data_IF_705275791051
#
_entry.id   IF_705275791051
#
_cell.length_a   1.000
_cell.length_b   1.000
_cell.length_c   1.000
_cell.angle_alpha   90.00
_cell.angle_beta   90.00
_cell.angle_gamma   90.00
#
_symmetry.space_group_name_H-M   'P 1'
#
loop_
_entity.id
_entity.type
_entity.pdbx_description
1 polymer ?
#
# COMPACT_ATOMS: atom_id res chain seq x y z
N UNK A 1 4.28 25.85 33.97
CA UNK A 1 3.83 25.70 32.63
C UNK A 1 4.23 25.16 31.14
N UNK A 2 5.58 24.16 31.97
CA UNK A 2 6.76 23.80 31.03
C UNK A 2 5.92 22.11 30.88
N UNK A 3 5.58 21.32 31.66
CA UNK A 3 5.33 19.88 32.04
C UNK A 3 3.65 19.91 31.03
N UNK A 4 2.70 20.50 31.07
CA UNK A 4 1.73 20.71 30.16
C UNK A 4 2.02 20.80 28.43
N UNK A 5 3.29 21.89 28.40
CA UNK A 5 3.57 21.65 27.05
C UNK A 5 4.70 20.37 26.45
N UNK A 6 5.09 19.59 27.46
CA UNK A 6 6.07 18.68 26.87
C UNK A 6 4.45 17.45 27.28
N UNK A 7 3.93 17.13 27.47
CA UNK A 7 2.46 16.40 27.43
C UNK A 7 2.13 16.97 26.31
N UNK A 8 1.75 18.03 25.73
CA UNK A 8 1.11 18.45 24.44
C UNK A 8 2.31 17.95 23.43
N UNK A 9 2.96 17.81 23.54
CA UNK A 9 4.16 17.68 22.50
C UNK A 9 4.44 16.28 22.19
N UNK A 10 4.53 15.73 23.16
CA UNK A 10 4.37 14.10 23.36
C UNK A 10 3.25 13.34 22.67
N UNK A 11 1.54 14.10 23.01
CA UNK A 11 0.82 13.51 22.57
C UNK A 11 0.45 14.11 21.07
N UNK A 12 0.85 15.20 20.36
CA UNK A 12 0.82 15.39 18.83
C UNK A 12 1.73 14.52 18.53
N UNK A 13 3.17 14.26 19.13
CA UNK A 13 4.57 13.43 18.12
C UNK A 13 3.95 11.69 18.32
N UNK A 14 2.67 11.67 19.32
CA UNK A 14 2.46 9.81 19.28
C UNK A 14 1.35 9.75 18.33
N UNK A 15 -0.33 10.46 17.97
CA UNK A 15 -0.64 11.12 17.25
C UNK A 15 0.27 11.51 15.92
N UNK A 16 1.31 11.90 15.37
CA UNK A 16 1.73 11.90 14.65
C UNK A 16 2.18 10.26 13.97
N UNK A 17 2.78 9.54 14.75
CA UNK A 17 3.52 8.00 14.48
C UNK A 17 2.13 7.56 14.19
N UNK A 18 1.42 7.76 14.91
CA UNK A 18 -0.27 6.59 14.43
C UNK A 18 -0.75 7.01 13.21
N UNK A 19 -0.77 8.39 12.60
CA UNK A 19 -0.58 8.93 11.46
C UNK A 19 -0.43 7.97 10.45
N UNK A 20 1.02 7.96 10.69
CA UNK A 20 2.41 7.66 9.74
C UNK A 20 2.43 6.19 9.36
N UNK A 21 1.42 5.42 9.75
CA UNK A 21 0.90 3.95 9.53
C UNK A 21 0.18 3.89 7.98
N UNK A 22 1.24 3.87 6.81
CA UNK A 22 -0.09 3.92 5.77
C UNK A 22 -0.58 2.44 5.15
N UNK A 23 -2.23 2.70 5.61
CA UNK A 23 -2.44 1.37 4.98
C UNK A 23 -2.57 1.69 3.41
N UNK A 24 -1.66 0.49 3.08
CA UNK A 24 -1.80 0.75 1.65
C UNK A 24 -2.86 -0.41 0.92
N UNK A 25 -4.13 0.11 0.18
CA UNK A 25 -4.61 -0.83 0.18
C UNK A 25 -4.04 -2.00 -1.20
N UNK A 26 -4.16 -3.04 -0.89
CA UNK A 26 -3.19 -4.41 -1.94
C UNK A 26 -4.52 -4.66 -3.08
N UNK A 27 -4.53 -4.41 -4.09
CA UNK A 27 -5.66 -4.44 -5.38
C UNK A 27 -4.82 -5.77 -6.38
N UNK A 28 -5.32 -6.83 -6.14
CA UNK A 28 -5.29 -7.95 -7.28
C UNK A 28 -6.16 -8.45 -7.96
N UNK A 29 -5.81 -8.28 -9.03
CA UNK A 29 -6.77 -8.69 -10.50
C UNK A 29 -5.43 -10.10 -11.05
N UNK A 30 -6.52 -11.28 -10.89
CA UNK A 30 -5.43 -12.16 -10.97
C UNK A 30 -6.57 -12.96 -12.38
N UNK A 31 -6.22 -13.30 -13.35
CA UNK A 31 -6.90 -14.01 -14.71
C UNK A 31 -6.24 -14.33 -15.33
N UNK A 32 -4.93 -15.68 -15.39
CA UNK A 32 -4.40 -16.44 -15.46
C UNK A 32 -5.13 -17.73 -15.21
N UNK A 33 -4.68 -18.52 -16.02
CA UNK A 33 -4.95 -19.82 -15.79
C UNK A 33 -4.02 -20.73 -14.98
N UNK A 34 -5.27 -21.25 -13.74
CA UNK A 34 -3.88 -21.79 -12.61
C UNK A 34 -2.85 -22.93 -13.36
N UNK A 35 -2.63 -23.39 -13.90
CA UNK A 35 -1.95 -24.36 -14.85
C UNK A 35 -0.62 -23.31 -15.65
N UNK A 36 -1.12 -22.00 -15.67
CA UNK A 36 -0.21 -21.28 -16.42
C UNK A 36 1.58 -21.24 -15.85
N UNK A 37 2.07 -21.79 -16.23
CA UNK A 37 3.51 -21.53 -16.05
C UNK A 37 4.61 -20.40 -16.03
N UNK A 38 3.88 -19.50 -17.22
CA UNK A 38 4.74 -18.06 -17.26
C UNK A 38 3.31 -17.47 -17.48
N UNK A 39 2.43 -16.78 -16.36
CA UNK A 39 1.87 -15.57 -16.67
C UNK A 39 2.08 -14.50 -17.17
N UNK A 40 2.00 -13.84 -17.78
CA UNK A 40 2.09 -12.37 -17.74
C UNK A 40 1.59 -11.62 -16.61
N UNK A 41 2.46 -10.19 -16.31
CA UNK A 41 2.19 -9.77 -14.68
C UNK A 41 2.34 -8.38 -15.33
N UNK A 42 1.50 -7.53 -14.42
CA UNK A 42 1.73 -5.75 -14.79
C UNK A 42 2.13 -4.96 -13.52
N UNK A 43 2.28 -4.22 -12.59
CA UNK A 43 2.72 -4.19 -11.74
C UNK A 43 2.79 -2.52 -11.34
N UNK A 44 1.72 -2.03 -10.97
CA UNK A 44 1.90 -0.19 -10.27
C UNK A 44 1.52 0.21 -8.93
N UNK A 45 2.75 1.21 -8.50
CA UNK A 45 1.94 1.60 -7.29
C UNK A 45 2.02 2.70 -7.13
N UNK A 46 1.28 3.25 -6.62
CA UNK A 46 1.13 5.22 -6.38
C UNK A 46 1.39 5.49 -5.04
N UNK A 47 2.40 6.24 -4.59
CA UNK A 47 2.69 6.59 -2.87
C UNK A 47 1.86 7.76 -2.86
N UNK A 48 1.28 8.52 -2.01
CA UNK A 48 0.35 9.58 -1.99
C UNK A 48 0.63 10.27 -0.95
N UNK A 49 1.80 9.77 -0.30
CA UNK A 49 2.57 10.36 1.46
C UNK A 49 1.47 9.92 2.99
N UNK A 50 0.21 9.59 2.58
CA UNK A 50 -0.83 9.29 3.53
C UNK A 50 -1.13 7.79 3.22
N UNK A 51 -1.56 7.30 1.96
CA UNK A 51 -2.21 6.15 1.53
C UNK A 51 -1.45 6.01 0.14
N UNK A 52 -0.83 4.69 -0.01
CA UNK A 52 -0.39 3.74 -0.84
C UNK A 52 -1.30 2.92 -2.35
N UNK A 53 -1.24 3.03 -2.85
CA UNK A 53 -2.27 1.93 -3.80
C UNK A 53 -1.50 0.91 -4.62
N UNK A 54 -1.48 -0.25 -4.55
CA UNK A 54 -0.80 -1.34 -5.36
C UNK A 54 -1.98 -1.96 -5.95
N UNK A 55 -1.63 -1.83 -7.51
CA UNK A 55 -1.96 -2.53 -8.71
C UNK A 55 -1.44 -4.06 -9.02
N UNK A 56 -1.68 -4.80 -8.66
CA UNK A 56 -1.13 -6.23 -9.69
C UNK A 56 -2.43 -7.01 -10.57
N UNK A 57 -1.96 -6.72 -11.75
CA UNK A 57 -2.58 -7.84 -12.98
C UNK A 57 -1.82 -8.78 -13.71
N UNK A 58 -2.25 -10.03 -13.54
CA UNK A 58 -1.85 -11.15 -14.32
C UNK A 58 -2.69 -11.71 -15.33
N UNK A 59 -2.17 -12.35 -16.35
CA UNK A 59 -2.86 -12.81 -17.60
C UNK A 59 -2.45 -13.92 -18.30
N UNK A 60 -3.07 -14.40 -19.06
CA UNK A 60 -2.11 -15.94 -19.82
C UNK A 60 -2.65 -15.00 -21.65
N UNK A 61 -1.17 -14.99 -21.39
CA UNK A 61 -1.12 -14.63 -23.26
C UNK A 61 -1.26 -15.98 -24.33
N UNK A 62 -2.43 -16.13 -25.18
CA UNK A 62 -2.73 -17.27 -26.21
C UNK A 62 -1.97 -16.37 -26.76
N UNK A 63 -0.80 -17.01 -27.20
CA UNK A 63 -0.40 -16.49 -28.87
C UNK A 63 -1.52 -17.42 -29.47
N UNK A 64 -2.16 -16.54 -30.57
CA UNK A 64 -2.94 -17.16 -31.87
C UNK A 64 -1.74 -17.08 -33.29
#
# INVERSE_FOLDING_TARGET
MTDRRKWTIAAVAAVSLVALRHPTPDIRLITHDIGDQSPRRFQAAIDLGLVGISFLYTWTARRG
#
